data_IF_326154726072
#
_entry.id   IF_326154726072
#
_cell.length_a   1.000
_cell.length_b   1.000
_cell.length_c   1.000
_cell.angle_alpha   90.00
_cell.angle_beta   90.00
_cell.angle_gamma   90.00
#
_symmetry.space_group_name_H-M   'P 1'
#
loop_
_entity.id
_entity.type
_entity.pdbx_description
1 polymer ?
#
# COMPACT_ATOMS: atom_id res chain seq x y z
N UNK A 1 -28.28 -19.70 59.16
CA UNK A 1 -29.23 -19.50 58.13
C UNK A 1 -28.78 -17.87 57.23
N UNK A 2 -29.11 -16.83 57.81
CA UNK A 2 -28.60 -15.65 57.46
C UNK A 2 -27.70 -15.33 56.34
N UNK A 3 -26.17 -15.36 57.12
CA UNK A 3 -25.08 -15.53 56.00
C UNK A 3 -24.76 -16.47 54.74
N UNK A 4 -25.38 -17.45 54.89
CA UNK A 4 -25.55 -18.52 53.74
C UNK A 4 -26.50 -17.63 52.94
N UNK A 5 -27.21 -17.53 53.16
CA UNK A 5 -28.62 -16.89 52.43
C UNK A 5 -28.16 -15.59 51.97
N UNK A 6 -27.20 -14.73 52.62
CA UNK A 6 -26.44 -13.32 51.76
C UNK A 6 -25.36 -13.74 50.72
N UNK A 7 -24.67 -14.89 51.32
CA UNK A 7 -23.50 -15.06 49.98
C UNK A 7 -24.14 -15.78 48.92
N UNK A 8 -25.10 -16.31 48.91
CA UNK A 8 -25.85 -16.95 47.86
C UNK A 8 -26.81 -15.65 46.75
N UNK A 9 -27.26 -14.63 47.84
CA UNK A 9 -27.60 -13.52 47.30
C UNK A 9 -26.73 -12.68 46.78
N UNK A 10 -25.13 -12.24 46.94
CA UNK A 10 -24.21 -11.83 46.22
C UNK A 10 -23.50 -12.41 45.15
N UNK A 11 -23.48 -13.86 45.21
CA UNK A 11 -23.28 -14.75 44.13
C UNK A 11 -24.26 -14.31 43.31
N UNK A 12 -25.78 -14.28 42.96
CA UNK A 12 -26.52 -14.07 42.19
C UNK A 12 -26.59 -12.80 41.57
N UNK A 13 -26.24 -11.35 42.41
CA UNK A 13 -26.49 -10.33 41.96
C UNK A 13 -24.97 -10.13 40.95
N UNK A 14 -23.99 -10.91 41.43
CA UNK A 14 -22.57 -10.49 40.79
C UNK A 14 -22.51 -11.39 39.17
N UNK A 15 -23.41 -12.19 39.02
CA UNK A 15 -23.38 -13.30 38.37
C UNK A 15 -24.66 -12.89 37.30
N UNK A 16 -25.50 -11.79 37.82
CA UNK A 16 -26.57 -11.12 37.39
C UNK A 16 -25.88 -10.02 36.04
N UNK A 17 -24.74 -9.05 36.70
CA UNK A 17 -24.23 -8.11 36.50
C UNK A 17 -23.26 -8.29 35.09
N UNK A 18 -22.67 -9.56 35.59
CA UNK A 18 -21.93 -9.93 34.90
C UNK A 18 -22.21 -10.51 33.10
N UNK A 19 -23.59 -10.92 33.23
CA UNK A 19 -24.45 -11.43 32.54
C UNK A 19 -25.01 -10.16 31.56
N UNK A 20 -25.05 -9.06 32.24
CA UNK A 20 -25.69 -7.58 31.76
C UNK A 20 -24.60 -6.91 31.16
N UNK A 21 -23.30 -6.56 31.06
CA UNK A 21 -22.13 -6.37 30.81
C UNK A 21 -22.10 -7.54 29.68
N UNK A 22 -21.81 -9.06 29.42
CA UNK A 22 -21.67 -9.48 28.39
C UNK A 22 -22.67 -9.08 27.94
N UNK A 23 -23.56 -8.90 27.71
CA UNK A 23 -24.65 -8.57 26.64
C UNK A 23 -25.06 -6.97 26.27
N UNK A 24 -24.72 -6.20 26.97
CA UNK A 24 -24.00 -4.74 26.44
C UNK A 24 -22.91 -4.89 25.61
N UNK A 25 -21.94 -5.49 25.79
CA UNK A 25 -20.62 -5.74 25.22
C UNK A 25 -21.14 -6.31 23.67
N UNK A 26 -21.95 -7.33 23.34
CA UNK A 26 -22.09 -8.01 22.22
C UNK A 26 -22.94 -6.97 21.61
N UNK A 27 -24.44 -6.37 21.43
CA UNK A 27 -24.86 -5.56 21.37
C UNK A 27 -24.57 -4.75 21.15
N UNK A 28 -23.23 -3.91 21.51
CA UNK A 28 -22.20 -2.85 21.14
C UNK A 28 -21.24 -3.40 19.78
N UNK A 29 -21.03 -4.84 20.16
CA UNK A 29 -20.61 -5.06 18.73
C UNK A 29 -21.17 -5.44 17.35
N UNK A 30 -22.53 -5.23 17.90
CA UNK A 30 -23.33 -6.09 16.37
C UNK A 30 -24.17 -4.48 15.92
N UNK A 31 -23.34 -3.43 15.86
CA UNK A 31 -24.17 -2.61 15.21
C UNK A 31 -23.46 -3.10 13.72
N UNK A 32 -24.18 -3.99 13.57
CA UNK A 32 -24.31 -4.70 11.66
C UNK A 32 -24.96 -3.55 10.55
N UNK A 33 -24.12 -2.16 10.12
CA UNK A 33 -23.53 -1.73 9.48
C UNK A 33 -22.63 -1.98 8.85
N UNK A 34 -23.23 -3.03 7.80
CA UNK A 34 -22.12 -3.21 6.80
C UNK A 34 -22.50 -2.57 5.39
N UNK A 35 -21.63 -1.75 5.39
CA UNK A 35 -21.50 -0.65 4.15
C UNK A 35 -21.51 -1.67 2.67
N UNK A 36 -22.42 -1.30 2.00
CA UNK A 36 -22.22 -2.89 0.28
C UNK A 36 -21.09 -2.00 -0.16
N UNK A 37 -20.35 -2.63 -0.96
CA UNK A 37 -19.25 -2.01 -1.84
C UNK A 37 -19.67 -1.28 -2.78
N UNK A 38 -18.92 0.04 -3.02
CA UNK A 38 -19.60 0.51 -4.03
C UNK A 38 -18.22 0.33 -5.54
N UNK A 39 -18.95 0.67 -6.43
CA UNK A 39 -17.31 1.22 -8.19
C UNK A 39 -17.07 2.57 -7.48
N UNK A 40 -15.93 2.32 -8.01
CA UNK A 40 -15.03 2.82 -7.97
C UNK A 40 -14.29 3.08 -9.28
N UNK A 41 -13.25 4.49 -10.01
CA UNK A 41 -12.56 3.96 -11.35
C UNK A 41 -11.45 3.68 -10.50
N UNK A 42 -10.58 3.03 -11.55
CA UNK A 42 -9.63 2.32 -11.07
C UNK A 42 -8.39 3.38 -10.83
N UNK A 43 -8.46 4.30 -11.22
CA UNK A 43 -7.26 5.62 -11.55
C UNK A 43 -7.81 6.70 -10.88
N UNK A 44 -7.23 7.52 -10.20
CA UNK A 44 -7.76 8.92 -9.71
C UNK A 44 -7.33 10.20 -10.70
N UNK A 45 -7.84 10.79 -11.24
CA UNK A 45 -7.13 11.90 -12.50
C UNK A 45 -6.21 12.04 -12.69
N UNK A 46 -5.46 12.50 -11.48
CA UNK A 46 -3.92 12.32 -11.24
C UNK A 46 -3.43 11.20 -11.50
N UNK A 47 -3.24 10.30 -11.18
CA UNK A 47 -2.70 9.04 -11.88
C UNK A 47 -3.36 8.52 -13.34
N UNK A 48 -4.37 9.30 -14.09
CA UNK A 48 -4.64 9.35 -15.26
C UNK A 48 -4.09 10.17 -15.75
N UNK A 49 -3.45 11.24 -16.04
CA UNK A 49 -2.33 12.11 -16.65
C UNK A 49 -1.38 11.35 -16.46
N UNK A 50 -0.78 10.85 -15.42
CA UNK A 50 0.61 10.26 -15.46
C UNK A 50 0.16 8.81 -16.00
N UNK A 51 -0.74 8.10 -16.05
CA UNK A 51 -0.62 6.43 -16.95
C UNK A 51 -0.75 7.47 -18.54
N UNK A 52 -1.49 8.39 -18.63
CA UNK A 52 -1.28 9.07 -20.04
C UNK A 52 0.01 9.50 -20.86
N UNK A 53 0.40 10.45 -19.96
CA UNK A 53 2.02 10.57 -20.02
C UNK A 53 2.70 9.58 -20.56
N UNK A 54 2.78 8.60 -19.56
CA UNK A 54 4.12 6.85 -19.54
C UNK A 54 3.87 6.52 -20.71
N UNK A 55 2.10 6.52 -20.89
CA UNK A 55 2.44 5.62 -22.39
C UNK A 55 2.08 6.29 -23.60
N UNK A 56 2.09 7.74 -23.72
CA UNK A 56 2.25 8.73 -24.87
C UNK A 56 4.11 8.45 -24.81
N UNK A 57 4.93 8.78 -23.79
CA UNK A 57 6.14 8.82 -24.25
C UNK A 57 6.69 7.57 -24.44
N UNK A 58 6.62 6.57 -23.78
CA UNK A 58 7.12 5.37 -23.91
C UNK A 58 6.43 3.87 -24.66
N UNK A 59 5.85 4.24 -25.93
CA UNK A 59 4.99 3.62 -26.92
C UNK A 59 5.61 2.16 -27.14
N UNK A 60 6.72 1.56 -26.72
CA UNK A 60 7.34 0.86 -27.21
C UNK A 60 7.42 -0.14 -26.11
N UNK A 61 7.04 0.00 -24.37
CA UNK A 61 7.05 -0.20 -23.31
C UNK A 61 5.64 -0.44 -22.91
N UNK A 62 5.40 -1.20 -21.78
CA UNK A 62 4.17 -1.57 -21.30
C UNK A 62 4.28 -1.07 -19.95
N UNK A 63 2.78 -0.13 -19.72
CA UNK A 63 2.72 0.78 -18.31
C UNK A 63 1.77 -0.29 -17.81
N UNK A 64 2.06 -0.57 -16.58
CA UNK A 64 1.03 -1.32 -15.72
C UNK A 64 0.53 -0.71 -14.42
N UNK A 65 -0.72 -0.02 -14.33
CA UNK A 65 -0.79 0.88 -13.55
C UNK A 65 -1.04 0.15 -12.06
N UNK A 66 -1.28 0.52 -10.66
CA UNK A 66 -1.63 -0.28 -9.74
C UNK A 66 -1.36 -1.39 -9.42
N UNK A 67 0.43 -1.73 -9.84
CA UNK A 67 0.63 -3.30 -9.20
C UNK A 67 0.93 -3.23 -8.16
N UNK A 68 0.40 -4.40 -7.42
CA UNK A 68 0.46 -5.38 -5.78
C UNK A 68 2.28 -5.98 -5.87
N UNK A 69 2.67 -5.39 -4.95
CA UNK A 69 3.78 -5.45 -4.37
C UNK A 69 4.24 -7.09 -4.38
N UNK A 70 2.88 -7.85 -3.91
CA UNK A 70 2.66 -9.01 -3.83
C UNK A 70 3.43 -9.90 -5.38
N UNK A 71 3.31 -8.91 -6.13
CA UNK A 71 3.57 -9.54 -7.68
C UNK A 71 5.12 -9.15 -8.24
N UNK A 72 5.80 -8.60 -7.40
CA UNK A 72 6.80 -7.58 -7.49
C UNK A 72 8.04 -8.27 -6.10
N UNK A 73 7.40 -8.91 -5.64
CA UNK A 73 8.11 -9.25 -4.52
C UNK A 73 7.95 -10.27 -3.66
N UNK A 74 8.77 -11.42 -3.36
CA UNK A 74 8.64 -12.95 -2.91
C UNK A 74 9.16 -12.78 -1.07
N UNK A 75 9.22 -13.23 -0.51
CA UNK A 75 9.81 -13.90 1.07
C UNK A 75 9.62 -15.04 1.54
N UNK A 76 10.09 -15.66 1.95
CA UNK A 76 10.01 -17.14 2.58
C UNK A 76 9.25 -16.97 4.02
N UNK A 77 9.13 -15.87 4.43
CA UNK A 77 8.51 -16.07 6.01
C UNK A 77 7.43 -15.12 5.92
N UNK A 78 6.13 -15.26 6.67
CA UNK A 78 5.11 -14.74 6.90
C UNK A 78 5.08 -13.48 7.12
N UNK A 79 6.12 -13.06 7.87
CA UNK A 79 6.86 -11.73 8.70
C UNK A 79 7.32 -10.67 7.74
N UNK A 80 7.96 -11.87 7.22
CA UNK A 80 8.34 -10.59 5.94
C UNK A 80 7.73 -10.36 5.12
N UNK A 81 7.04 -11.50 4.44
CA UNK A 81 5.78 -11.01 3.31
C UNK A 81 4.49 -9.90 4.03
N UNK A 82 3.98 -9.74 5.02
CA UNK A 82 3.10 -9.25 5.62
C UNK A 82 3.96 -7.59 5.84
N UNK A 83 5.29 -7.37 5.54
CA UNK A 83 6.19 -6.09 5.29
C UNK A 83 5.55 -5.25 3.32
N UNK A 84 4.85 -6.21 3.10
CA UNK A 84 4.95 -5.80 1.63
C UNK A 84 3.14 -6.02 1.25
N UNK A 85 2.60 -7.39 1.75
CA UNK A 85 1.30 -7.71 1.20
C UNK A 85 0.28 -6.66 1.00
N UNK A 86 0.09 -5.74 1.50
CA UNK A 86 -1.08 -4.53 1.12
C UNK A 86 -0.10 -3.37 0.92
N UNK A 87 0.68 -3.65 -0.01
CA UNK A 87 1.51 -2.19 -0.28
C UNK A 87 1.17 -2.58 -1.98
N UNK A 88 0.96 -1.30 -2.91
CA UNK A 88 1.04 -1.56 -4.11
C UNK A 88 1.64 0.01 -5.00
N UNK A 89 2.17 -0.64 -5.98
CA UNK A 89 3.00 0.64 -6.84
C UNK A 89 2.30 1.51 -7.54
N UNK A 90 2.54 2.73 -8.00
CA UNK A 90 1.61 3.37 -8.53
C UNK A 90 1.78 3.05 -10.00
N UNK A 91 2.97 2.71 -10.81
CA UNK A 91 2.91 1.91 -11.92
C UNK A 91 4.65 1.54 -11.57
N UNK A 92 3.98 0.55 -12.87
CA UNK A 92 5.37 -0.65 -13.54
C UNK A 92 5.52 -0.25 -14.98
N UNK A 93 6.71 -0.16 -15.23
CA UNK A 93 7.24 -0.53 -16.92
C UNK A 93 7.77 -1.10 -17.00
N UNK A 94 7.36 -2.28 -17.74
CA UNK A 94 7.91 -2.56 -18.28
C UNK A 94 8.26 -3.18 -19.36
N UNK A 95 9.36 -4.63 -20.24
CA UNK A 95 9.67 -4.77 -21.40
C UNK A 95 8.55 -5.41 -22.15
N UNK A 96 8.82 -5.79 -23.57
CA UNK A 96 6.94 -6.26 -24.20
C UNK A 96 6.87 -7.68 -23.47
N UNK A 97 8.39 -7.92 -23.17
CA UNK A 97 8.04 -9.85 -22.37
C UNK A 97 7.86 -9.75 -20.79
N UNK A 98 7.32 -8.47 -20.31
CA UNK A 98 6.96 -8.20 -18.73
C UNK A 98 8.35 -8.32 -17.92
N UNK A 99 9.30 -8.22 -18.76
CA UNK A 99 11.25 -7.79 -17.44
C UNK A 99 10.60 -6.34 -17.10
N UNK A 100 10.34 -6.11 -16.02
CA UNK A 100 10.45 -4.77 -15.22
C UNK A 100 11.79 -3.88 -15.55
N UNK A 101 11.50 -2.63 -15.56
CA UNK A 101 11.97 -1.82 -16.36
C UNK A 101 12.40 -1.21 -15.33
N UNK A 102 10.82 -0.42 -14.82
CA UNK A 102 11.77 0.52 -13.58
C UNK A 102 10.16 0.66 -12.62
N UNK A 103 10.10 0.85 -11.27
CA UNK A 103 9.00 1.10 -11.01
C UNK A 103 9.08 2.62 -10.68
N UNK A 104 7.60 2.90 -11.43
CA UNK A 104 7.33 4.94 -11.18
C UNK A 104 6.78 5.16 -9.89
N UNK A 105 7.37 5.50 -8.95
CA UNK A 105 6.27 6.19 -7.38
C UNK A 105 5.85 7.59 -8.22
N UNK A 106 4.35 8.18 -7.54
CA UNK A 106 4.02 8.85 -7.70
C UNK A 106 3.02 9.41 -7.24
N UNK A 107 3.68 10.78 -6.99
CA UNK A 107 3.28 11.85 -5.79
C UNK A 107 3.62 11.84 -4.63
N UNK A 108 3.38 12.67 -3.77
CA UNK A 108 3.69 13.37 -2.33
C UNK A 108 4.46 14.68 -2.95
N UNK A 109 3.88 15.88 -2.26
CA UNK A 109 5.04 16.99 -2.04
C UNK A 109 5.84 16.88 -0.81
N UNK A 110 7.31 17.51 -1.15
CA UNK A 110 7.60 17.03 -0.16
C UNK A 110 7.79 18.14 1.62
N UNK A 111 6.01 18.87 1.58
CA UNK A 111 5.67 19.53 2.60
C UNK A 111 5.60 18.66 3.56
N UNK A 112 4.88 17.71 3.70
CA UNK A 112 3.98 17.38 4.51
C UNK A 112 5.15 16.28 5.06
N UNK A 113 5.81 16.87 6.68
CA UNK A 113 6.44 16.04 6.82
C UNK A 113 6.31 14.55 7.45
N UNK A 114 5.16 13.90 7.72
CA UNK A 114 4.50 12.76 8.23
C UNK A 114 4.01 11.79 7.20
N UNK A 115 4.58 12.05 5.84
CA UNK A 115 4.30 11.75 4.83
C UNK A 115 5.32 10.46 4.02
N UNK A 116 6.26 11.43 3.67
CA UNK A 116 7.71 11.12 3.36
C UNK A 116 8.51 10.03 3.76
N UNK A 117 8.45 9.77 5.52
CA UNK A 117 8.71 8.39 5.47
C UNK A 117 8.50 7.68 5.39
N UNK A 118 7.24 6.91 5.46
CA UNK A 118 6.49 6.16 4.64
C UNK A 118 6.40 5.98 3.76
N UNK A 119 6.69 6.73 2.24
CA UNK A 119 6.90 6.53 1.19
C UNK A 119 8.67 6.32 1.04
N UNK A 120 9.26 6.85 1.46
CA UNK A 120 10.78 5.93 1.41
C UNK A 120 10.66 4.58 2.08
N UNK A 121 10.20 4.42 2.97
CA UNK A 121 10.13 2.58 3.57
C UNK A 121 9.50 1.70 2.09
N UNK A 122 8.57 2.59 1.82
CA UNK A 122 7.69 1.33 0.67
C UNK A 122 8.75 1.57 -0.66
N UNK A 123 9.86 2.80 -0.89
CA UNK A 123 10.65 2.53 -2.29
C UNK A 123 11.94 1.75 -1.72
N UNK A 124 12.06 1.62 -0.49
CA UNK A 124 13.53 0.80 0.09
C UNK A 124 13.41 -0.53 -0.19
N UNK A 125 11.99 -0.89 0.28
CA UNK A 125 11.75 -2.52 -0.07
C UNK A 125 11.83 -2.68 -1.90
N UNK A 126 11.83 -2.44 -2.27
CA UNK A 126 11.65 -2.39 -4.19
C UNK A 126 13.22 -2.10 -4.25
N UNK A 127 13.79 -0.86 -3.80
CA UNK A 127 15.24 -0.68 -4.02
C UNK A 127 15.93 -2.10 -3.46
N UNK A 128 16.02 -2.59 -2.22
CA UNK A 128 17.03 -3.78 -1.67
C UNK A 128 16.54 -4.80 -2.36
N UNK A 129 15.37 -4.83 -3.12
CA UNK A 129 14.85 -6.20 -4.41
C UNK A 129 15.82 -5.89 -5.68
N UNK A 130 16.34 -4.71 -5.69
CA UNK A 130 16.88 -4.84 -6.91
C UNK A 130 16.12 -3.89 -8.43
N UNK A 131 14.88 -3.43 -7.89
CA UNK A 131 14.58 -2.66 -8.97
C UNK A 131 14.60 -1.25 -8.77
N UNK A 132 14.96 -0.85 -9.85
CA UNK A 132 14.94 0.76 -10.04
C UNK A 132 13.55 1.28 -10.33
N UNK A 133 13.72 2.24 -9.34
CA UNK A 133 12.80 3.23 -8.72
C UNK A 133 12.90 4.76 -8.98
N UNK A 134 11.76 5.03 -10.00
CA UNK A 134 11.74 6.47 -10.27
C UNK A 134 10.71 7.39 -9.33
N UNK A 135 11.15 8.47 -9.04
CA UNK A 135 10.10 9.25 -8.31
C UNK A 135 9.65 10.49 -8.92
N UNK A 136 8.23 10.74 -9.11
CA UNK A 136 7.58 12.08 -9.71
C UNK A 136 6.62 12.82 -9.03
N UNK A 137 6.59 13.91 -8.10
CA UNK A 137 6.22 14.13 -7.27
C UNK A 137 4.56 15.05 -7.87
N UNK A 138 4.96 15.33 -8.98
CA UNK A 138 3.56 15.37 -10.19
C UNK A 138 4.29 15.02 -11.63
N UNK A 139 2.94 15.06 -12.68
CA UNK A 139 3.04 14.29 -13.98
C UNK A 139 4.26 15.26 -14.44
N UNK A 140 5.44 14.53 -14.88
CA UNK A 140 6.23 15.50 -15.38
C UNK A 140 6.03 15.31 -17.01
N UNK A 141 6.74 16.37 -17.85
CA UNK A 141 6.61 16.61 -18.94
C UNK A 141 7.56 15.12 -19.87
N UNK A 142 7.65 15.00 -20.48
CA UNK A 142 7.65 14.10 -22.23
C UNK A 142 9.21 14.35 -22.06
N UNK A 143 9.91 15.02 -21.81
CA UNK A 143 12.22 15.17 -21.97
C UNK A 143 12.20 14.44 -20.87
N UNK A 144 11.38 14.90 -19.76
CA UNK A 144 11.85 14.38 -18.55
C UNK A 144 11.67 12.70 -18.54
N UNK A 145 10.73 12.02 -18.85
CA UNK A 145 10.56 10.99 -19.20
C UNK A 145 11.34 10.20 -20.05
N UNK A 146 11.55 10.74 -21.26
CA UNK A 146 12.26 10.31 -21.87
C UNK A 146 13.94 10.09 -21.78
N UNK A 147 14.48 11.12 -20.88
CA UNK A 147 15.93 11.54 -20.24
C UNK A 147 15.92 9.37 -19.05
N UNK A 148 14.44 10.07 -18.23
CA UNK A 148 14.58 8.96 -17.02
C UNK A 148 14.74 7.43 -17.52
N UNK A 149 14.09 7.05 -18.58
CA UNK A 149 13.82 5.82 -19.44
C UNK A 149 15.26 5.56 -20.77
N UNK A 150 16.09 6.53 -21.04
CA UNK A 150 16.89 6.51 -21.47
C UNK A 150 17.88 5.33 -21.32
N UNK A 151 18.19 4.18 -22.48
CA UNK A 151 19.31 3.29 -21.61
C UNK A 151 20.68 3.65 -21.60
N UNK A 152 21.14 4.39 -22.42
CA UNK A 152 22.55 5.14 -22.37
C UNK A 152 22.56 6.44 -21.14
N UNK A 153 21.72 6.72 -20.91
CA UNK A 153 22.02 7.18 -19.37
C UNK A 153 22.06 6.33 -17.97
N UNK A 154 21.45 5.23 -18.32
CA UNK A 154 21.33 4.18 -17.13
C UNK A 154 22.45 3.16 -17.02
N UNK A 155 23.90 3.55 -17.62
CA UNK A 155 25.28 2.87 -17.74
C UNK A 155 26.10 4.03 -16.76
N UNK A 156 25.86 4.51 -16.53
CA UNK A 156 26.16 5.83 -15.50
C UNK A 156 25.90 5.74 -14.41
N UNK A 157 26.43 4.50 -13.33
CA UNK A 157 26.25 4.59 -11.56
C UNK A 157 27.82 4.28 -11.57
N UNK A 158 28.40 4.38 -10.33
CA UNK A 158 29.31 4.84 -10.24
C UNK A 158 29.83 2.69 -9.84
N UNK A 159 30.68 2.32 -10.58
CA UNK A 159 31.75 1.37 -10.02
C UNK A 159 32.15 1.72 -8.24
N UNK A 160 31.32 1.84 -7.54
CA UNK A 160 32.17 1.72 -5.99
C UNK A 160 33.60 1.09 -6.23
N UNK A 161 34.75 1.59 -5.62
CA UNK A 161 35.76 0.91 -4.60
C UNK A 161 35.43 1.01 -3.65
#
# INVERSE_FOLDING_TARGET
MNTFLFMVFLLAVGLLVLAAVAKKRSAQNSSGFVDKPKARPPLTAREQAMYNRLVQTLPDLVVLPQVSFGALLTARTRAARSSFSRKIADFVVCDRSFKVVAVVAFGGDKSSKGKSQRDLDREALLVEAGYRVLRYPRVPDVGRVEADFDPTLASVSPMGS
#
